data_IF_878425513252
#
_entry.id   IF_878425513252
#
_cell.length_a   1.000
_cell.length_b   1.000
_cell.length_c   1.000
_cell.angle_alpha   90.00
_cell.angle_beta   90.00
_cell.angle_gamma   90.00
#
_symmetry.space_group_name_H-M   'P 1'
#
loop_
_entity.id
_entity.type
_entity.pdbx_description
1 polymer ?
#
# COMPACT_ATOMS: atom_id res chain seq x y z
N UNK A 1 31.79 11.01 4.07
CA UNK A 1 30.82 10.30 3.76
C UNK A 1 29.80 10.66 4.16
N UNK A 2 28.84 11.25 3.53
CA UNK A 2 27.49 11.52 3.72
C UNK A 2 26.37 10.19 4.18
N UNK A 3 25.87 10.17 5.12
CA UNK A 3 25.49 8.47 5.93
C UNK A 3 24.27 8.26 4.66
N UNK A 4 24.15 7.33 4.49
CA UNK A 4 23.42 6.80 3.56
C UNK A 4 21.66 7.08 3.56
N UNK A 5 21.47 7.79 2.93
CA UNK A 5 19.67 8.17 2.69
C UNK A 5 19.32 6.91 3.51
N UNK A 6 18.21 7.51 4.42
CA UNK A 6 17.05 6.44 4.89
C UNK A 6 16.32 5.85 3.76
N UNK A 7 15.99 4.91 4.00
CA UNK A 7 14.89 4.61 2.88
C UNK A 7 15.87 4.12 1.77
N UNK A 8 17.17 4.62 1.22
CA UNK A 8 17.34 4.84 -0.47
C UNK A 8 17.27 3.08 -0.83
N UNK A 9 17.15 1.98 -0.40
CA UNK A 9 17.28 1.06 -1.34
C UNK A 9 15.53 0.89 -1.85
N UNK A 10 14.60 1.33 -0.83
CA UNK A 10 12.64 1.37 -0.94
C UNK A 10 12.91 2.73 -2.31
N UNK A 11 13.68 3.87 -2.40
CA UNK A 11 13.86 4.96 -3.44
C UNK A 11 13.87 4.10 -4.33
N UNK A 12 14.73 3.48 -4.55
CA UNK A 12 15.25 2.47 -5.80
C UNK A 12 14.61 1.68 -6.26
N UNK A 13 13.76 1.28 -5.52
CA UNK A 13 13.50 0.13 -5.75
C UNK A 13 11.36 0.19 -6.12
N UNK A 14 10.62 1.72 -5.82
CA UNK A 14 9.71 1.77 -6.09
C UNK A 14 9.73 3.38 -7.40
N UNK A 15 11.37 3.36 -7.96
CA UNK A 15 11.44 4.29 -8.97
C UNK A 15 11.95 3.33 -10.14
N UNK A 16 12.73 2.51 -10.25
CA UNK A 16 13.15 1.71 -11.25
C UNK A 16 12.39 0.36 -11.56
N UNK A 17 11.88 -0.83 -10.70
CA UNK A 17 11.23 -1.54 -10.77
C UNK A 17 9.73 -1.54 -10.40
N UNK A 18 9.30 -1.43 -8.95
CA UNK A 18 7.81 -1.60 -8.78
C UNK A 18 6.84 -0.53 -9.24
N UNK A 19 7.20 0.68 -8.95
CA UNK A 19 6.36 2.11 -9.58
C UNK A 19 6.17 1.96 -11.03
N UNK A 20 6.73 1.61 -12.07
CA UNK A 20 6.57 1.83 -13.60
C UNK A 20 5.55 0.91 -13.57
N UNK A 21 5.62 -0.56 -12.84
CA UNK A 21 4.46 -1.99 -12.96
C UNK A 21 3.12 -1.13 -12.22
N UNK A 22 3.38 -0.85 -11.48
CA UNK A 22 2.31 -0.14 -10.53
C UNK A 22 1.10 1.27 -11.51
N UNK A 23 2.43 2.03 -12.12
CA UNK A 23 1.39 3.02 -13.28
C UNK A 23 0.56 2.19 -14.31
N UNK A 24 1.46 1.17 -14.86
CA UNK A 24 1.17 -0.02 -15.55
C UNK A 24 -0.06 -1.11 -15.55
N UNK A 25 -0.15 -1.04 -14.80
CA UNK A 25 -1.27 -2.42 -13.51
C UNK A 25 -2.13 -1.14 -12.86
N UNK A 26 -2.17 0.21 -12.70
CA UNK A 26 -3.22 0.96 -11.91
C UNK A 26 -4.05 0.22 -11.55
N UNK A 27 -5.45 0.96 -12.62
CA UNK A 27 -6.52 0.44 -12.75
C UNK A 27 -6.64 -0.60 -12.04
N UNK A 28 -6.13 -1.91 -12.49
CA UNK A 28 -6.51 -3.07 -11.67
C UNK A 28 -6.47 -3.34 -10.93
N UNK A 29 -5.06 -2.59 -9.95
CA UNK A 29 -4.34 -2.79 -8.24
C UNK A 29 -5.31 -1.75 -7.75
N UNK A 30 -6.02 -0.53 -8.31
CA UNK A 30 -6.78 0.26 -7.84
C UNK A 30 -8.40 -0.29 -7.36
N UNK A 31 -8.90 -0.91 -8.37
CA UNK A 31 -10.03 -1.50 -8.13
C UNK A 31 -9.67 -2.76 -7.72
N UNK A 32 -9.32 -3.80 -7.33
CA UNK A 32 -8.56 -4.28 -6.09
C UNK A 32 -8.83 -4.21 -5.15
N UNK A 33 -7.93 -3.05 -4.74
CA UNK A 33 -7.42 -2.02 -3.10
C UNK A 33 -8.48 -1.36 -2.67
N UNK A 34 -9.34 -0.74 -3.51
CA UNK A 34 -10.06 0.54 -3.12
C UNK A 34 -10.92 0.09 -1.96
N UNK A 35 -11.60 -1.10 -2.23
CA UNK A 35 -12.55 -1.14 -1.30
C UNK A 35 -12.11 -1.14 0.24
N UNK A 36 -10.55 -2.07 0.28
CA UNK A 36 -10.04 -1.61 1.86
C UNK A 36 -9.36 -0.09 2.34
N UNK A 37 -9.35 0.68 1.60
CA UNK A 37 -9.46 2.14 1.60
C UNK A 37 -10.47 2.82 1.93
N UNK A 38 -11.33 2.36 1.84
CA UNK A 38 -12.48 2.72 1.76
C UNK A 38 -12.54 2.75 2.97
N UNK A 39 -12.83 1.39 3.88
CA UNK A 39 -13.06 1.24 5.21
C UNK A 39 -12.47 1.53 6.03
N UNK A 40 -11.28 2.61 5.77
CA UNK A 40 -10.10 3.32 6.77
C UNK A 40 -10.16 4.25 6.50
N UNK A 41 -10.53 5.23 5.42
CA UNK A 41 -11.54 6.34 5.22
C UNK A 41 -12.44 6.95 6.54
N UNK A 42 -13.86 5.39 6.33
CA UNK A 42 -14.83 5.35 7.17
C UNK A 42 -14.78 5.28 8.55
N UNK A 43 -13.40 4.50 8.97
CA UNK A 43 -13.00 3.93 10.29
C UNK A 43 -12.18 5.18 10.85
N UNK A 44 -11.86 6.18 10.32
CA UNK A 44 -11.24 7.64 10.26
C UNK A 44 -12.10 8.62 10.55
N UNK A 45 -13.30 8.18 10.18
CA UNK A 45 -14.31 9.32 9.81
C UNK A 45 -13.96 10.31 9.43
N UNK A 46 -13.53 10.92 8.37
CA UNK A 46 -12.81 11.67 7.45
C UNK A 46 -14.16 12.81 7.31
N UNK A 47 -13.77 14.08 7.73
CA UNK A 47 -15.02 15.31 7.62
C UNK A 47 -14.53 16.10 6.56
N UNK A 48 -15.69 16.76 5.90
CA UNK A 48 -15.19 18.34 4.95
C UNK A 48 -14.73 18.94 5.96
N UNK A 49 -13.83 19.82 5.59
CA UNK A 49 -12.65 21.23 5.64
C UNK A 49 -11.22 20.22 6.29
N UNK A 50 -11.68 18.70 6.89
CA UNK A 50 -10.29 18.50 7.06
C UNK A 50 -9.16 18.43 6.28
N UNK A 51 -7.76 18.61 6.88
CA UNK A 51 -6.27 18.51 6.40
C UNK A 51 -5.94 17.62 6.28
N UNK A 52 -5.55 16.50 5.20
CA UNK A 52 -4.99 15.29 5.54
C UNK A 52 -3.60 14.86 4.46
N UNK A 53 -3.04 14.14 5.25
CA UNK A 53 -1.77 13.66 4.56
C UNK A 53 -2.15 12.11 4.50
N UNK A 54 -1.89 11.83 3.02
CA UNK A 54 -2.28 10.66 2.44
C UNK A 54 -0.23 10.11 2.20
N UNK A 55 -0.29 9.18 3.07
CA UNK A 55 1.77 8.72 2.93
C UNK A 55 1.34 7.17 2.19
N UNK A 56 2.55 7.23 0.85
CA UNK A 56 2.72 6.45 0.29
C UNK A 56 1.27 6.58 -0.83
N UNK A 57 1.20 8.03 -1.29
CA UNK A 57 -0.33 8.15 -2.20
C UNK A 57 -0.29 7.55 -3.84
N UNK A 58 0.92 6.92 -4.10
CA UNK A 58 1.10 5.77 -5.24
C UNK A 58 0.73 7.02 -6.48
N UNK A 59 -0.22 6.36 -7.13
CA UNK A 59 -1.11 7.15 -8.24
C UNK A 59 -1.86 8.03 -7.88
N UNK A 60 -2.41 8.49 -6.63
CA UNK A 60 -3.47 9.06 -6.67
C UNK A 60 -4.50 8.89 -5.79
N UNK A 61 -4.76 7.35 -6.33
CA UNK A 61 -6.61 6.75 -5.80
C UNK A 61 -7.11 7.58 -4.37
N UNK A 62 -5.76 6.76 -3.57
CA UNK A 62 -6.55 7.41 -2.57
C UNK A 62 -6.68 9.14 -2.08
N UNK A 63 -5.43 9.88 -2.72
CA UNK A 63 -6.10 11.67 -2.59
C UNK A 63 -7.18 11.64 -3.33
N UNK A 64 -7.36 11.20 -4.61
CA UNK A 64 -8.67 11.75 -5.20
C UNK A 64 -9.64 11.84 -4.02
N UNK A 65 -9.72 10.08 -3.56
CA UNK A 65 -10.86 10.14 -2.91
C UNK A 65 -11.17 10.51 -1.44
N UNK A 66 -9.74 10.65 -1.17
CA UNK A 66 -9.87 12.10 0.56
C UNK A 66 -10.12 13.37 0.15
N UNK A 67 -10.19 13.99 -0.86
CA UNK A 67 -9.78 15.03 -1.61
C UNK A 67 -11.62 15.54 -1.80
N UNK A 68 -12.10 14.51 -2.31
CA UNK A 68 -13.93 14.53 -2.61
C UNK A 68 -14.44 14.51 -1.05
N UNK A 69 -13.93 13.34 -0.31
CA UNK A 69 -14.54 13.55 1.36
C UNK A 69 -14.35 14.54 2.05
N UNK A 70 -13.22 15.31 2.10
CA UNK A 70 -12.87 16.32 2.70
C UNK A 70 -13.56 18.13 1.56
N UNK A 71 -13.85 18.17 0.84
CA UNK A 71 -14.32 18.83 0.51
C UNK A 71 -13.51 20.25 -0.77
N UNK A 72 -14.23 21.18 -1.03
CA UNK A 72 -12.74 22.38 -1.35
C UNK A 72 -12.40 22.98 -0.05
N UNK A 73 -13.31 23.08 0.67
CA UNK A 73 -12.84 23.68 1.92
C UNK A 73 -11.79 23.09 2.68
N UNK A 74 -11.19 21.49 2.26
CA UNK A 74 -10.57 20.82 2.99
C UNK A 74 -8.87 20.73 2.18
N UNK A 75 -7.77 20.02 2.96
CA UNK A 75 -6.34 19.90 1.71
C UNK A 75 -6.23 18.53 1.65
N UNK A 76 -5.82 18.03 0.58
CA UNK A 76 -5.51 16.53 0.75
C UNK A 76 -3.42 16.82 0.22
N UNK A 77 -2.27 16.19 0.95
CA UNK A 77 -1.25 15.91 0.46
C UNK A 77 -0.77 14.49 0.52
N UNK A 78 -0.91 14.54 -0.61
CA UNK A 78 -0.28 12.91 -1.20
C UNK A 78 1.39 13.35 -1.30
N UNK A 79 2.15 12.19 -0.29
CA UNK A 79 3.24 11.83 -0.37
C UNK A 79 3.65 10.19 -0.95
N UNK A 80 4.78 10.91 -1.72
CA UNK A 80 5.13 8.85 -2.13
C UNK A 80 6.78 9.41 -2.63
N UNK A 81 7.44 8.31 -2.94
CA UNK A 81 9.64 8.26 -3.22
C UNK A 81 9.19 8.03 -4.28
N UNK A 82 8.01 7.54 -5.38
CA UNK A 82 7.92 7.04 -6.63
C UNK A 82 7.59 8.31 -7.21
N UNK A 83 8.40 9.06 -7.98
CA UNK A 83 8.26 10.25 -9.30
C UNK A 83 7.23 9.47 -9.95
N UNK A 84 7.76 8.34 -11.11
CA UNK A 84 6.58 7.94 -11.72
C UNK A 84 5.16 7.57 -11.33
N UNK A 85 5.29 7.59 -10.28
CA UNK A 85 3.69 7.21 -9.92
C UNK A 85 2.61 8.33 -9.14
N UNK A 86 3.83 9.37 -8.75
CA UNK A 86 3.18 10.61 -8.85
C UNK A 86 2.95 11.53 -10.03
N UNK A 87 4.07 11.02 -10.95
CA UNK A 87 3.27 12.29 -12.37
C UNK A 87 1.88 11.38 -12.73
N UNK A 88 1.87 9.98 -12.62
CA UNK A 88 0.42 9.59 -12.58
C UNK A 88 -0.53 10.68 -11.62
N UNK A 89 -0.28 10.43 -10.46
CA UNK A 89 -1.07 11.15 -9.31
C UNK A 89 -1.64 12.32 -9.77
N UNK A 90 -1.09 13.35 -10.36
CA UNK A 90 -0.64 14.39 -10.78
C UNK A 90 -1.65 14.64 -12.08
N UNK A 91 -1.40 14.05 -13.06
CA UNK A 91 -2.24 13.59 -14.15
C UNK A 91 -3.96 13.13 -13.67
N UNK A 92 -3.91 12.37 -12.74
CA UNK A 92 -4.97 12.18 -12.41
C UNK A 92 -5.93 12.78 -11.46
N UNK A 93 -5.42 13.98 -10.67
CA UNK A 93 -5.65 14.94 -10.36
C UNK A 93 -6.33 15.80 -11.05
N UNK A 94 -5.48 16.13 -12.00
CA UNK A 94 -5.72 17.32 -12.89
C UNK A 94 -7.30 16.81 -13.70
N UNK A 95 -7.71 15.51 -14.28
CA UNK A 95 -8.43 15.25 -14.96
C UNK A 95 -9.55 15.01 -14.24
N UNK A 96 -9.87 14.92 -12.79
CA UNK A 96 -10.74 15.10 -11.88
C UNK A 96 -10.74 16.73 -11.84
N UNK A 97 -10.35 17.75 -12.26
CA UNK A 97 -10.54 18.64 -11.67
C UNK A 97 -10.65 19.47 -10.20
N UNK A 98 -9.56 18.88 -9.15
CA UNK A 98 -9.55 18.90 -7.98
C UNK A 98 -8.19 20.06 -7.75
N UNK A 99 -8.71 20.91 -7.20
CA UNK A 99 -8.05 22.34 -7.00
C UNK A 99 -7.51 21.97 -5.43
N UNK A 100 -8.15 20.77 -4.80
CA UNK A 100 -7.62 20.95 -3.09
C UNK A 100 -6.67 19.37 -2.44
N UNK A 101 -5.61 19.06 -3.61
CA UNK A 101 -5.05 17.98 -3.59
C UNK A 101 -3.44 19.16 -3.65
N UNK A 102 -2.54 18.47 -3.39
CA UNK A 102 -0.99 18.52 -3.43
C UNK A 102 -0.43 17.46 -3.66
N UNK A 103 0.56 16.96 -3.97
CA UNK A 103 1.59 16.07 -4.51
C UNK A 103 3.21 16.25 -3.73
N UNK A 104 3.80 15.48 -3.03
CA UNK A 104 5.51 15.81 -3.02
C UNK A 104 6.31 14.68 -3.45
N UNK A 105 7.13 14.82 -3.99
CA UNK A 105 8.05 13.56 -4.06
C UNK A 105 8.73 13.70 -2.65
N UNK A 106 8.75 12.94 -1.44
CA UNK A 106 9.55 12.91 -0.91
C UNK A 106 9.51 11.87 0.42
N UNK A 107 10.30 11.52 0.82
CA UNK A 107 10.79 10.05 2.09
C UNK A 107 9.83 10.43 3.30
N UNK A 108 8.39 10.41 3.64
CA UNK A 108 7.29 10.81 4.80
C UNK A 108 8.25 10.20 6.05
N UNK A 109 9.56 9.24 5.99
CA UNK A 109 10.24 9.34 7.15
C UNK A 109 11.04 10.36 7.38
N UNK A 110 11.65 11.12 6.68
CA UNK A 110 12.34 12.50 6.78
C UNK A 110 12.00 13.90 6.61
N UNK A 111 10.98 13.69 5.63
CA UNK A 111 10.63 15.05 4.80
C UNK A 111 10.35 15.63 6.55
N UNK A 112 10.51 17.02 5.61
CA UNK A 112 9.85 18.30 7.20
C UNK A 112 8.54 18.40 6.69
N UNK A 113 7.88 17.98 7.47
CA UNK A 113 5.70 18.72 7.88
C UNK A 113 6.08 19.42 8.70
N UNK A 114 5.02 20.48 8.51
CA UNK A 114 4.64 21.81 8.78
C UNK A 114 4.02 20.48 10.10
N UNK A 115 4.55 21.29 11.48
CA UNK A 115 4.03 20.85 12.83
C UNK A 115 2.55 20.82 13.15
N UNK A 116 1.59 20.80 13.68
CA UNK A 116 0.77 20.82 14.08
C UNK A 116 -0.72 21.21 12.80
N UNK A 117 -0.38 21.11 11.68
CA UNK A 117 -0.71 21.26 10.36
C UNK A 117 -1.98 20.43 9.82
N UNK A 118 -1.91 19.34 10.14
CA UNK A 118 -3.03 18.42 9.95
C UNK A 118 -3.85 17.82 10.71
N UNK A 119 -4.81 17.15 10.19
CA UNK A 119 -6.16 17.06 11.46
C UNK A 119 -5.89 15.13 11.20
N UNK A 120 -5.72 14.62 9.76
CA UNK A 120 -5.47 12.76 9.02
C UNK A 120 -4.21 12.99 9.10
N UNK A 121 -3.44 11.94 9.54
CA UNK A 121 -2.72 11.04 8.54
C UNK A 121 -3.36 9.81 8.16
N UNK A 122 -3.18 9.16 6.95
CA UNK A 122 -3.81 8.40 6.06
C UNK A 122 -2.71 7.74 5.20
N UNK A 123 -3.09 5.79 5.50
CA UNK A 123 -2.17 5.53 4.46
C UNK A 123 -3.35 4.27 3.70
N UNK A 124 -2.96 3.81 2.71
CA UNK A 124 -3.37 2.57 2.01
C UNK A 124 -2.07 1.72 1.44
N UNK A 125 -1.31 0.43 2.76
CA UNK A 125 -0.40 -0.38 2.11
C UNK A 125 0.90 0.52 2.34
N UNK A 126 0.87 1.86 2.27
CA UNK A 126 2.21 2.99 1.56
C UNK A 126 3.16 2.47 2.91
N UNK A 127 2.79 2.82 4.43
CA UNK A 127 3.71 2.89 6.13
C UNK A 127 4.35 1.77 6.08
N UNK A 128 4.15 0.63 5.00
CA UNK A 128 5.10 -0.97 5.68
C UNK A 128 6.39 -0.60 5.10
N UNK A 129 6.84 0.17 4.45
CA UNK A 129 8.48 0.35 3.97
C UNK A 129 8.99 1.14 4.37
N UNK A 130 8.77 1.58 5.52
CA UNK A 130 9.85 2.75 6.18
C UNK A 130 10.70 1.91 6.86
N UNK A 131 12.06 1.84 6.60
CA UNK A 131 13.40 1.60 7.23
C UNK A 131 13.41 1.85 8.80
N UNK A 132 13.03 3.04 9.35
CA UNK A 132 12.72 2.96 10.83
C UNK A 132 11.26 3.65 10.85
N UNK A 133 10.33 2.71 11.34
CA UNK A 133 8.88 3.65 11.28
C UNK A 133 8.56 3.72 12.55
N UNK A 134 9.73 3.83 13.71
CA UNK A 134 9.55 4.51 15.16
C UNK A 134 9.31 6.09 14.45
N UNK A 135 11.07 6.49 13.76
CA UNK A 135 10.92 7.45 13.31
C UNK A 135 10.15 8.35 12.59
N UNK A 136 9.97 7.61 11.48
CA UNK A 136 9.05 7.61 10.80
C UNK A 136 7.28 8.65 11.17
N UNK A 137 6.73 7.66 12.05
CA UNK A 137 5.20 7.84 12.84
C UNK A 137 5.69 8.93 13.61
N UNK A 138 6.97 8.81 14.69
CA UNK A 138 7.03 10.15 15.01
C UNK A 138 7.27 11.54 14.54
N UNK A 139 7.48 11.60 12.85
CA UNK A 139 7.37 12.36 12.12
C UNK A 139 5.90 13.30 11.88
N UNK A 140 5.44 11.81 11.42
CA UNK A 140 3.67 11.96 11.12
C UNK A 140 3.15 12.58 12.13
N UNK A 141 3.45 12.08 13.21
CA UNK A 141 3.02 12.49 14.72
C UNK A 141 3.23 13.58 14.84
N UNK A 142 4.32 14.45 14.67
CA UNK A 142 3.89 15.87 14.82
C UNK A 142 3.47 16.91 13.86
N UNK A 143 3.68 16.13 12.54
CA UNK A 143 2.44 16.93 11.55
C UNK A 143 1.11 17.03 12.14
N UNK A 144 0.57 16.54 12.87
CA UNK A 144 -0.97 16.01 13.54
C UNK A 144 -0.73 17.25 14.35
N UNK A 145 -2.02 18.02 14.75
CA UNK A 145 -2.50 18.78 15.44
C UNK A 145 -2.77 17.94 17.10
N UNK A 146 -2.64 18.34 18.08
CA UNK A 146 -3.52 17.89 18.79
C UNK A 146 -4.67 17.51 19.04
N UNK A 147 -4.97 16.01 19.57
CA UNK A 147 -6.45 15.48 18.90
C UNK A 147 -6.64 14.97 17.31
N UNK A 148 -5.26 14.67 16.87
CA UNK A 148 -5.57 14.81 15.58
C UNK A 148 -5.10 13.28 15.32
N UNK A 149 -5.72 12.33 14.34
CA UNK A 149 -5.14 11.18 14.05
C UNK A 149 -4.71 10.59 13.13
N UNK A 150 -4.51 8.92 13.19
CA UNK A 150 -3.59 8.33 12.11
C UNK A 150 -4.67 7.31 12.13
N UNK A 151 -4.77 6.70 10.49
CA UNK A 151 -5.72 5.70 10.16
C UNK A 151 -4.66 5.12 8.95
N UNK A 152 -4.58 4.03 9.31
CA UNK A 152 -4.24 3.50 7.81
C UNK A 152 -4.38 1.64 7.58
N UNK A 153 -4.38 0.75 6.48
CA UNK A 153 -4.35 -0.49 6.55
C UNK A 153 -3.08 -1.29 6.28
N UNK A 154 -2.53 -2.23 6.89
CA UNK A 154 -1.38 -2.97 6.56
C UNK A 154 -1.76 -4.64 6.58
N UNK A 155 -0.99 -5.15 5.50
CA UNK A 155 -1.57 -6.53 5.58
C UNK A 155 -1.19 -7.56 6.50
N UNK A 156 -2.01 -8.62 7.29
CA UNK A 156 -1.83 -9.66 8.34
C UNK A 156 -1.00 -10.74 7.43
N UNK A 157 -0.24 -11.64 8.18
CA UNK A 157 0.65 -12.61 7.76
C UNK A 157 -0.04 -13.10 6.55
N UNK A 158 1.52 -13.67 5.80
CA UNK A 158 1.09 -14.06 4.14
C UNK A 158 0.07 -15.61 3.97
N UNK A 159 0.41 -15.95 4.81
CA UNK A 159 -0.72 -17.06 4.85
C UNK A 159 -2.24 -16.95 5.45
N UNK A 160 -2.29 -15.80 5.73
CA UNK A 160 -3.73 -15.30 6.01
C UNK A 160 -4.54 -14.48 4.86
N UNK A 161 -3.27 -14.43 3.71
CA UNK A 161 -3.78 -13.78 2.35
C UNK A 161 -3.58 -14.75 1.52
N UNK A 162 -4.53 -15.57 0.94
CA UNK A 162 -4.88 -16.80 0.19
C UNK A 162 -4.78 -16.13 -1.37
N UNK A 163 -4.76 -14.99 -1.77
CA UNK A 163 -4.79 -14.10 -3.11
C UNK A 163 -3.06 -14.31 -3.23
N UNK A 164 -2.44 -13.89 -2.54
CA UNK A 164 -0.64 -14.12 -2.53
C UNK A 164 -0.21 -15.04 -2.43
N UNK A 165 -0.91 -16.05 -1.21
CA UNK A 165 -0.23 -17.23 -0.55
C UNK A 165 -0.50 -18.54 -1.44
N UNK A 166 -1.54 -18.72 -2.46
CA UNK A 166 -1.78 -19.93 -3.15
C UNK A 166 -0.84 -19.50 -4.20
N UNK A 167 -0.80 -18.11 -5.15
CA UNK A 167 -0.47 -18.45 -6.39
C UNK A 167 1.53 -18.31 -6.03
N UNK A 168 1.58 -17.85 -4.92
CA UNK A 168 3.36 -17.82 -4.62
C UNK A 168 3.68 -19.56 -4.15
N UNK A 169 2.94 -20.20 -3.55
CA UNK A 169 3.10 -21.73 -3.44
C UNK A 169 3.22 -22.74 -4.89
N UNK A 170 2.24 -22.18 -5.79
CA UNK A 170 2.34 -23.00 -7.05
C UNK A 170 3.89 -22.74 -7.82
N UNK A 171 4.11 -21.02 -7.75
CA UNK A 171 5.02 -20.55 -8.32
C UNK A 171 6.48 -21.45 -8.10
N UNK A 172 6.44 -21.79 -6.42
CA UNK A 172 7.38 -22.05 -5.60
C UNK A 172 8.05 -23.82 -6.34
N UNK A 173 6.82 -24.45 -6.61
CA UNK A 173 7.36 -26.03 -7.34
C UNK A 173 8.15 -25.86 -8.84
N UNK A 174 8.56 -24.86 -9.10
CA UNK A 174 8.90 -24.24 -10.58
C UNK A 174 10.27 -22.82 -10.46
N UNK A 175 9.99 -22.42 -9.56
CA UNK A 175 10.98 -21.56 -8.99
C UNK A 175 12.04 -21.97 -7.89
N UNK A 176 13.24 -21.15 -7.76
CA UNK A 176 13.81 -20.81 -6.40
C UNK A 176 13.45 -19.55 -5.56
N UNK A 177 12.82 -19.92 -4.46
CA UNK A 177 12.25 -18.13 -3.73
C UNK A 177 13.02 -17.95 -3.49
N UNK A 178 13.67 -16.63 -3.06
CA UNK A 178 14.42 -16.02 -1.74
C UNK A 178 13.93 -16.19 -0.78
N UNK A 179 14.94 -16.55 0.29
CA UNK A 179 14.54 -16.80 2.01
C UNK A 179 13.38 -15.54 2.10
N UNK A 180 12.85 -15.68 3.06
CA UNK A 180 11.55 -14.72 3.85
C UNK A 180 12.69 -13.68 4.05
N UNK A 181 12.05 -12.35 4.07
CA UNK A 181 12.54 -11.08 4.77
C UNK A 181 12.95 -11.31 6.52
N UNK A 182 13.59 -10.71 6.78
CA UNK A 182 13.67 -10.46 8.24
C UNK A 182 12.24 -10.00 8.59
N UNK A 183 11.73 -9.82 9.51
CA UNK A 183 10.21 -9.98 10.25
C UNK A 183 10.20 -8.70 10.01
N UNK A 184 11.34 -7.87 10.35
CA UNK A 184 11.40 -6.50 10.58
C UNK A 184 12.07 -5.46 9.28
N UNK A 185 12.09 -6.13 8.47
CA UNK A 185 12.71 -5.70 7.20
C UNK A 185 11.44 -4.95 6.18
N UNK A 186 11.77 -3.43 6.04
CA UNK A 186 10.86 -2.56 5.09
C UNK A 186 9.99 -3.96 4.00
N UNK A 187 8.42 -3.95 3.84
CA UNK A 187 7.99 -4.92 3.03
C UNK A 187 6.66 -5.11 3.18
N UNK A 188 5.61 -5.81 2.29
CA UNK A 188 4.55 -5.58 2.56
C UNK A 188 3.78 -6.39 3.73
N UNK A 189 4.75 -7.17 4.34
CA UNK A 189 4.01 -7.70 5.62
C UNK A 189 5.11 -7.42 7.00
N UNK A 190 5.98 -6.04 6.73
CA UNK A 190 6.51 -5.71 7.65
C UNK A 190 5.78 -5.42 9.16
N UNK A 191 4.09 -5.36 9.02
CA UNK A 191 3.11 -4.69 10.18
C UNK A 191 2.57 -5.69 10.42
N UNK A 192 2.38 -7.07 9.64
CA UNK A 192 1.87 -8.43 10.07
C UNK A 192 1.51 -8.72 11.28
N UNK A 193 2.06 -8.61 11.94
CA UNK A 193 2.23 -8.64 13.30
C UNK A 193 1.30 -7.48 14.61
N UNK A 194 0.22 -7.42 14.94
CA UNK A 194 -0.35 -6.36 15.75
C UNK A 194 0.45 -5.98 16.89
N UNK A 195 1.24 -6.55 17.64
CA UNK A 195 1.75 -6.51 18.97
C UNK A 195 3.23 -5.46 18.44
N UNK A 196 3.84 -5.77 17.53
CA UNK A 196 4.79 -4.85 16.42
C UNK A 196 4.12 -3.94 16.25
N UNK A 197 3.31 -3.86 15.77
CA UNK A 197 2.68 -1.96 15.13
C UNK A 197 1.97 -1.24 16.19
N UNK A 198 1.40 -2.13 17.40
CA UNK A 198 1.36 -1.44 18.56
C UNK A 198 2.72 -0.80 19.55
N UNK A 199 3.80 -1.49 19.42
CA UNK A 199 4.91 -1.30 20.20
C UNK A 199 5.56 -0.19 19.04
N UNK A 200 5.67 -0.08 17.66
CA UNK A 200 6.02 1.22 17.01
C UNK A 200 5.33 2.79 17.61
N UNK A 201 3.66 2.31 17.22
CA UNK A 201 3.05 3.56 17.64
C UNK A 201 3.16 3.76 18.74
N UNK A 202 3.18 3.40 19.71
CA UNK A 202 3.51 3.88 20.95
C UNK A 202 4.58 4.22 21.22
N UNK A 203 5.90 3.70 20.62
CA UNK A 203 7.38 4.39 20.87
C UNK A 203 7.30 5.65 20.05
N UNK A 204 6.54 5.39 18.79
CA UNK A 204 6.36 7.52 18.34
C UNK A 204 5.31 8.57 18.77
N UNK A 205 4.50 8.15 20.05
CA UNK A 205 3.99 8.67 21.01
C UNK A 205 2.65 8.99 20.73
N UNK A 206 2.00 8.09 19.68
CA UNK A 206 0.76 7.75 19.98
C UNK A 206 -0.22 7.22 20.65
N UNK A 207 -1.59 7.58 21.17
CA UNK A 207 -2.26 6.93 21.85
C UNK A 207 -3.59 6.33 21.02
N UNK A 208 -4.24 5.70 22.09
CA UNK A 208 -5.40 4.96 21.68
C UNK A 208 -5.06 3.99 20.65
N UNK A 209 -4.34 2.87 20.82
CA UNK A 209 -3.97 2.47 19.06
C UNK A 209 -4.97 1.50 19.18
N UNK A 210 -5.91 1.20 18.17
CA UNK A 210 -6.92 0.02 17.89
C UNK A 210 -6.45 -0.61 15.90
N UNK A 211 -6.39 -1.63 16.75
CA UNK A 211 -5.89 -2.92 15.00
C UNK A 211 -7.70 -3.57 15.28
N UNK A 212 -8.15 -3.05 14.02
CA UNK A 212 -8.90 -3.95 13.78
C UNK A 212 -8.81 -5.21 12.62
N UNK A 213 -9.60 -6.31 12.64
CA UNK A 213 -9.14 -7.05 11.77
C UNK A 213 -10.74 -7.20 10.54
N UNK A 214 -9.90 -6.68 9.29
CA UNK A 214 -10.52 -6.94 8.00
C UNK A 214 -10.38 -8.01 7.20
N UNK A 215 -11.47 -8.54 7.13
CA UNK A 215 -11.12 -9.73 5.91
C UNK A 215 -12.11 -9.34 5.01
N UNK A 216 -11.84 -9.69 4.03
CA UNK A 216 -12.31 -9.45 2.10
C UNK A 216 -12.04 -10.25 1.44
N UNK A 217 -12.98 -10.39 0.51
CA UNK A 217 -12.71 -11.23 -1.03
C UNK A 217 -11.97 -10.23 -1.93
N UNK A 218 -10.91 -10.08 -2.81
CA UNK A 218 -10.28 -9.26 -3.62
C UNK A 218 -10.52 -9.91 -4.82
N UNK A 219 -10.39 -8.85 -6.12
CA UNK A 219 -11.37 -9.49 -7.54
C UNK A 219 -9.89 -9.43 -8.16
N UNK A 220 -9.05 -10.42 -8.79
CA UNK A 220 -7.93 -10.65 -9.18
C UNK A 220 -8.17 -9.91 -10.39
N UNK A 221 -7.28 -9.62 -11.71
CA UNK A 221 -6.40 -9.00 -12.62
C UNK A 221 -7.36 -8.05 -13.18
N UNK A 222 -8.78 -7.61 -12.09
CA UNK A 222 -9.70 -6.27 -12.69
C UNK A 222 -10.48 -6.75 -12.75
N UNK A 223 -10.94 -8.52 -12.55
CA UNK A 223 -12.64 -9.50 -13.13
C UNK A 223 -12.65 -9.80 -14.24
N UNK A 224 -13.10 -10.49 -14.85
CA UNK A 224 -13.08 -11.56 -16.20
C UNK A 224 -12.61 -12.67 -15.95
N UNK A 225 -11.95 -12.92 -17.21
CA UNK A 225 -11.14 -14.10 -17.67
C UNK A 225 -9.92 -14.53 -16.52
N UNK A 226 -9.68 -15.74 -16.23
CA UNK A 226 -8.98 -16.48 -15.72
C UNK A 226 -7.16 -15.88 -16.15
N UNK A 227 -6.96 -15.71 -17.19
CA UNK A 227 -5.88 -15.42 -17.87
C UNK A 227 -5.46 -14.00 -17.13
N UNK A 228 -6.75 -13.30 -17.25
CA UNK A 228 -6.47 -11.26 -16.75
C UNK A 228 -5.84 -11.98 -15.24
N UNK A 229 -6.41 -12.35 -14.62
CA UNK A 229 -5.37 -12.87 -13.05
C UNK A 229 -4.20 -13.44 -13.20
N UNK A 230 -4.45 -14.42 -14.21
CA UNK A 230 -2.40 -15.25 -14.20
C UNK A 230 -1.66 -14.25 -14.66
N UNK A 231 -1.72 -13.16 -15.65
CA UNK A 231 -0.98 -12.05 -16.10
C UNK A 231 -0.67 -10.84 -14.88
N UNK A 232 -1.81 -10.70 -14.23
CA UNK A 232 -1.58 -9.64 -13.28
C UNK A 232 -0.63 -10.26 -12.20
N UNK A 233 -0.80 -11.76 -11.87
CA UNK A 233 -0.23 -12.53 -10.90
C UNK A 233 1.54 -12.51 -10.85
N UNK A 234 1.76 -12.91 -12.22
CA UNK A 234 3.13 -13.14 -13.21
C UNK A 234 3.76 -11.77 -13.57
N UNK A 235 3.17 -10.96 -14.12
CA UNK A 235 3.78 -9.95 -15.13
C UNK A 235 3.43 -8.19 -14.03
N UNK A 236 2.01 -8.05 -13.18
CA UNK A 236 1.89 -7.32 -12.03
C UNK A 236 3.27 -6.90 -10.75
N UNK A 237 2.29 -6.45 -10.36
CA UNK A 237 3.21 -6.04 -8.62
C UNK A 237 2.78 -7.94 -7.96
N UNK A 238 4.09 -7.89 -6.78
CA UNK A 238 4.08 -9.01 -5.81
C UNK A 238 5.06 -9.96 -6.11
N UNK A 239 5.23 -11.02 -5.57
CA UNK A 239 5.88 -11.91 -5.11
C UNK A 239 6.06 -12.90 -5.94
N UNK A 240 5.13 -13.57 -6.75
CA UNK A 240 5.53 -14.38 -8.51
C UNK A 240 6.44 -13.39 -9.16
N UNK A 241 6.01 -12.10 -9.57
CA UNK A 241 6.23 -11.18 -10.38
C UNK A 241 7.70 -10.90 -10.38
N UNK A 242 8.14 -10.80 -9.23
CA UNK A 242 9.01 -10.64 -8.50
C UNK A 242 10.27 -11.20 -8.62
N UNK A 243 9.96 -12.85 -7.79
CA UNK A 243 10.67 -13.65 -8.75
C UNK A 243 10.91 -14.24 -10.18
N UNK A 244 9.83 -13.71 -10.82
CA UNK A 244 9.87 -14.21 -12.28
C UNK A 244 11.05 -13.22 -12.83
N UNK A 245 11.25 -11.94 -12.57
CA UNK A 245 12.14 -11.00 -13.07
C UNK A 245 13.84 -11.78 -12.71
N UNK A 246 13.96 -12.41 -11.79
CA UNK A 246 15.17 -12.97 -11.75
C UNK A 246 15.52 -14.46 -12.30
N UNK A 247 14.70 -14.86 -12.13
CA UNK A 247 14.91 -16.42 -13.01
C UNK A 247 15.09 -16.43 -14.48
N UNK A 248 15.15 -17.95 -15.27
CA UNK A 248 15.48 -17.99 -16.60
C UNK A 248 13.72 -17.91 -16.84
N UNK A 249 13.92 -16.85 -18.12
CA UNK A 249 12.71 -16.55 -19.07
C UNK A 249 12.14 -18.01 -19.18
N UNK A 250 12.56 -18.75 -19.80
CA UNK A 250 12.42 -20.09 -19.86
C UNK A 250 11.12 -20.78 -18.87
N UNK A 251 11.18 -20.30 -18.07
CA UNK A 251 10.17 -20.96 -16.80
C UNK A 251 9.11 -20.31 -16.82
N UNK A 252 8.78 -19.04 -17.42
CA UNK A 252 7.84 -18.24 -17.37
C UNK A 252 6.48 -18.82 -17.96
N UNK A 253 6.45 -19.78 -18.87
CA UNK A 253 4.86 -20.64 -19.06
C UNK A 253 4.91 -21.39 -18.35
N UNK A 254 5.84 -22.36 -17.48
CA UNK A 254 5.80 -23.26 -16.75
C UNK A 254 5.09 -22.49 -15.02
N UNK A 255 5.92 -21.24 -15.20
CA UNK A 255 5.07 -21.13 -13.61
C UNK A 255 3.71 -20.16 -14.21
N UNK A 256 3.23 -19.75 -15.20
CA UNK A 256 2.25 -19.24 -15.30
C UNK A 256 1.13 -20.50 -15.67
N UNK A 257 1.42 -21.63 -15.95
CA UNK A 257 0.40 -22.73 -15.98
C UNK A 257 0.02 -23.15 -14.60
N UNK A 258 1.23 -23.29 -13.71
CA UNK A 258 0.60 -23.43 -12.20
C UNK A 258 0.15 -22.65 -11.69
N UNK A 259 0.47 -21.52 -11.38
CA UNK A 259 -0.51 -20.55 -11.43
C UNK A 259 -1.87 -20.17 -11.50
N UNK A 260 -1.96 -20.92 -12.52
CA UNK A 260 -3.31 -21.16 -13.26
C UNK A 260 -4.06 -22.28 -13.13
N UNK A 261 -3.39 -23.20 -13.02
CA UNK A 261 -4.30 -24.38 -11.78
C UNK A 261 -4.58 -23.84 -10.77
N UNK A 262 -3.87 -23.45 -9.98
CA UNK A 262 -3.65 -23.41 -8.80
C UNK A 262 -4.67 -21.99 -8.28
N UNK A 263 -5.07 -21.16 -8.89
CA UNK A 263 -6.85 -20.23 -8.87
C UNK A 263 -7.66 -20.65 -9.47
N UNK A 264 -7.51 -21.52 -10.58
CA UNK A 264 -8.62 -21.57 -11.31
C UNK A 264 -10.10 -22.18 -10.55
N UNK A 265 -9.97 -23.14 -9.56
CA UNK A 265 -10.97 -22.93 -7.97
C UNK A 265 -11.85 -21.78 -7.78
N UNK A 266 -11.46 -20.70 -8.08
CA UNK A 266 -11.51 -19.56 -7.46
C UNK A 266 -12.28 -18.34 -8.46
N UNK A 267 -12.03 -18.96 -9.88
CA UNK A 267 -12.68 -18.17 -10.62
C UNK A 267 -14.29 -18.24 -10.99
N UNK A 268 -14.66 -17.62 -11.00
CA UNK A 268 -16.36 -17.28 -11.16
C UNK A 268 -17.01 -16.38 -12.11
N UNK A 269 -18.21 -16.03 -12.69
CA UNK A 269 -18.11 -15.32 -13.56
C UNK A 269 -18.20 -13.59 -13.51
N UNK A 270 -17.46 -13.20 -11.99
CA UNK A 270 -17.47 -12.05 -12.03
C UNK A 270 -15.64 -11.66 -11.68
N UNK A 271 -14.91 -12.96 -12.12
CA UNK A 271 -13.21 -13.00 -12.08
C UNK A 271 -12.85 -13.64 -10.66
N UNK A 272 -11.80 -14.70 -10.65
CA UNK A 272 -11.10 -14.73 -9.74
C UNK A 272 -11.31 -13.92 -8.45
N UNK A 273 -11.68 -14.58 -7.71
CA UNK A 273 -12.49 -14.56 -6.46
C UNK A 273 -11.16 -15.13 -5.10
N UNK A 274 -10.31 -14.58 -4.38
CA UNK A 274 -9.83 -14.50 -3.21
C UNK A 274 -9.46 -14.10 -2.20
N UNK A 275 -10.01 -14.73 -0.45
CA UNK A 275 -9.78 -14.01 0.34
C UNK A 275 -8.45 -13.08 0.71
N UNK A 276 -8.44 -12.00 1.79
CA UNK A 276 -7.67 -11.55 2.08
C UNK A 276 -7.65 -11.03 3.42
N UNK A 277 -6.93 -10.42 4.12
CA UNK A 277 -6.91 -10.02 5.64
C UNK A 277 -6.02 -9.15 5.68
N UNK A 278 -6.34 -8.03 6.62
CA UNK A 278 -5.82 -6.85 6.94
C UNK A 278 -6.06 -6.31 8.19
N UNK A 279 -4.74 -5.41 8.99
CA UNK A 279 -5.48 -4.70 9.96
C UNK A 279 -5.89 -3.44 9.34
N UNK A 280 -7.19 -2.65 10.11
CA UNK A 280 -7.23 -1.38 10.03
C UNK A 280 -6.90 -0.76 11.17
N UNK A 281 -5.71 0.09 11.05
CA UNK A 281 -5.10 0.84 12.73
C UNK A 281 -5.23 1.98 12.79
N UNK A 282 -6.21 2.44 13.87
CA UNK A 282 -6.41 4.00 14.37
C UNK A 282 -5.57 4.07 15.65
N UNK A 283 -5.13 5.76 15.56
CA UNK A 283 -4.37 6.15 16.83
C UNK A 283 -4.51 7.18 16.86
N UNK A 284 -4.53 8.00 17.76
CA UNK A 284 -5.02 9.37 18.52
C UNK A 284 -3.27 10.62 18.76
N UNK A 285 -3.35 11.56 17.95
CA UNK A 285 -2.10 12.16 18.71
C UNK A 285 -2.74 13.24 20.02
N UNK A 286 -2.09 12.64 20.83
CA UNK A 286 -1.76 13.42 22.00
C UNK A 286 -1.90 15.08 21.82
#
# INVERSE_FOLDING_TARGET
MPAPEANAEQIRYWNEAAGPKWVAFQKVIDAQIAPLGERVMDRAGIAPGERVIDVGCGCGDTTIALARRVGPAGLVLGIDISAPMLERAAETARAADLANVRFENADAQTHRLSPGAFDVVYSRFGIMFFADPVAAFANLRAALRPGGRLAFVCWQPLPENPWLFVPLRAAAQHLTLPPPPAPDAPGPFAFADPERVRGILARAGFDQIVLDELRATLTLGGGGALDQAVRFLTEGVGPVSSALREADPALRPRVAAAVRAAIAPFHTPEGVRMGSAAWIVTALAP
#
